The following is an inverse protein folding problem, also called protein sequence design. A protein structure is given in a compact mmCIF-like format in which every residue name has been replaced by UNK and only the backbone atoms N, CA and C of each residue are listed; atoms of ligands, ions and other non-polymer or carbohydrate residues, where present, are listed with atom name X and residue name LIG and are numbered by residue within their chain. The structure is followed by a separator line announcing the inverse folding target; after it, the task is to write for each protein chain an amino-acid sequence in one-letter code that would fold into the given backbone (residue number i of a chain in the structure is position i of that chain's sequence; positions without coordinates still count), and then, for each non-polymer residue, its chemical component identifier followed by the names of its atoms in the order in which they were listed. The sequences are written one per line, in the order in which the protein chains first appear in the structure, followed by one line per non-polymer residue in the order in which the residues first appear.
data_IF_223167083260
#
_entry.id   IF_223167083260
#
_cell.length_a   1.000
_cell.length_b   1.000
_cell.length_c   1.000
_cell.angle_alpha   90.00
_cell.angle_beta   90.00
_cell.angle_gamma   90.00
#
_symmetry.space_group_name_H-M   'P 1'
#
loop_
_entity.id
_entity.type
_entity.pdbx_description
1 polymer ?
#
# COMPACT_ATOMS: atom_id res chain seq x y z
N UNK A 1 -23.81 -5.12 5.45
CA UNK A 1 -24.21 -6.62 5.18
C UNK A 1 -23.94 -7.04 6.28
N UNK A 2 -22.74 -7.00 7.00
CA UNK A 2 -22.68 -7.45 8.69
C UNK A 2 -23.72 -7.06 9.83
N UNK A 3 -23.70 -5.95 9.69
CA UNK A 3 -24.45 -5.21 10.56
C UNK A 3 -25.98 -5.55 10.66
N UNK A 4 -26.83 -5.44 9.71
CA UNK A 4 -27.82 -6.08 9.38
C UNK A 4 -28.15 -7.22 10.05
N UNK A 5 -27.37 -8.38 9.76
CA UNK A 5 -27.31 -9.42 10.10
C UNK A 5 -27.09 -10.00 11.68
N UNK A 6 -26.35 -9.22 12.13
CA UNK A 6 -25.86 -9.18 13.82
C UNK A 6 -26.91 -8.73 14.69
N UNK A 7 -27.33 -7.28 14.28
CA UNK A 7 -28.24 -6.83 14.59
C UNK A 7 -29.57 -6.85 15.43
N UNK A 8 -30.26 -7.86 14.58
CA UNK A 8 -31.69 -8.90 15.93
C UNK A 8 -31.29 -9.70 16.37
N UNK A 9 -29.77 -10.35 16.56
CA UNK A 9 -29.04 -11.54 17.63
C UNK A 9 -28.60 -10.71 18.68
N UNK A 10 -27.90 -9.47 18.49
CA UNK A 10 -27.78 -8.79 19.79
C UNK A 10 -29.33 -8.55 20.07
N UNK A 11 -30.42 -7.72 19.35
CA UNK A 11 -31.41 -7.62 20.43
C UNK A 11 -31.95 -7.87 21.09
N UNK A 12 -31.99 -9.57 20.64
CA UNK A 12 -32.61 -10.48 20.93
C UNK A 12 -31.89 -11.63 22.64
N UNK A 13 -30.50 -11.80 21.98
CA UNK A 13 -29.45 -12.22 22.93
C UNK A 13 -28.68 -11.28 23.89
N UNK A 14 -28.88 -10.43 23.89
CA UNK A 14 -27.81 -8.92 24.54
C UNK A 14 -28.82 -7.75 25.09
N UNK A 15 -29.90 -7.81 25.46
CA UNK A 15 -30.88 -6.49 25.09
C UNK A 15 -30.38 -4.89 26.09
N UNK A 16 -29.39 -5.56 26.83
CA UNK A 16 -29.16 -4.45 28.72
C UNK A 16 -27.98 -4.88 28.95
N UNK A 17 -26.58 -4.88 27.75
CA UNK A 17 -25.59 -4.87 27.84
C UNK A 17 -24.81 -4.07 27.24
N UNK A 18 -24.02 -2.92 27.07
CA UNK A 18 -22.83 -2.33 26.58
C UNK A 18 -22.15 -3.34 25.35
N UNK A 19 -22.38 -3.10 24.17
CA UNK A 19 -21.76 -3.87 23.41
C UNK A 19 -20.48 -3.62 23.07
N UNK A 20 -19.49 -3.50 22.43
CA UNK A 20 -17.96 -3.02 22.18
C UNK A 20 -17.30 -3.69 20.99
N UNK A 21 -17.08 -3.50 20.39
CA UNK A 21 -16.05 -3.99 19.57
C UNK A 21 -14.49 -3.42 19.22
N UNK A 22 -13.62 -4.61 18.66
CA UNK A 22 -12.91 -3.82 18.38
C UNK A 22 -11.95 -4.07 17.00
N UNK A 23 -12.35 -2.55 16.07
CA UNK A 23 -12.04 -2.80 14.87
C UNK A 23 -10.80 -1.72 14.91
N UNK A 24 -9.73 -3.03 14.19
CA UNK A 24 -8.36 -2.30 13.91
C UNK A 24 -8.46 -1.73 12.34
N UNK A 25 -8.34 -2.68 11.18
CA UNK A 25 -7.83 -2.49 10.26
C UNK A 25 -8.96 -2.31 9.08
N UNK A 26 -9.99 -2.07 9.70
CA UNK A 26 -11.65 -0.96 9.45
C UNK A 26 -11.01 0.21 9.40
N UNK A 27 -10.54 0.82 10.38
CA UNK A 27 -10.40 2.44 10.08
C UNK A 27 -9.08 2.71 9.30
N UNK A 28 -8.23 1.64 9.55
CA UNK A 28 -7.14 2.43 8.51
C UNK A 28 -6.57 1.60 7.36
N UNK A 29 -6.59 0.74 7.00
CA UNK A 29 -6.60 0.01 5.60
C UNK A 29 -6.42 0.96 4.33
N UNK A 30 -7.76 1.68 4.42
CA UNK A 30 -8.09 2.71 3.51
C UNK A 30 -7.24 4.00 3.04
N UNK A 31 -6.78 3.96 4.64
CA UNK A 31 -6.68 5.77 4.93
C UNK A 31 -5.12 6.16 4.70
N UNK A 32 -4.24 4.83 4.21
CA UNK A 32 -3.02 5.08 3.66
C UNK A 32 -2.83 4.35 2.30
N UNK A 33 -1.82 5.39 1.48
CA UNK A 33 -1.70 4.95 0.43
C UNK A 33 0.22 5.20 0.15
N UNK A 34 0.67 3.85 0.19
CA UNK A 34 2.30 4.04 -0.65
C UNK A 34 3.08 4.28 -1.41
N UNK A 35 3.52 5.02 -1.94
CA UNK A 35 4.61 5.63 -3.01
C UNK A 35 6.11 4.69 -2.86
N UNK A 36 6.23 4.47 -3.66
CA UNK A 36 7.88 3.58 -4.11
C UNK A 36 8.39 4.32 -4.89
N UNK A 37 9.66 4.10 -5.73
CA UNK A 37 10.56 4.45 -6.38
C UNK A 37 11.18 3.02 -6.86
N UNK A 38 11.20 3.14 -8.04
CA UNK A 38 11.59 2.13 -9.02
C UNK A 38 13.60 2.37 -8.66
N UNK A 39 14.13 1.32 -8.22
CA UNK A 39 15.48 1.53 -8.11
C UNK A 39 16.78 1.25 -8.61
N UNK A 40 16.06 -0.62 -9.46
CA UNK A 40 16.79 -0.82 -10.44
C UNK A 40 15.46 -1.57 -11.74
N UNK A 41 16.28 -2.42 -12.35
CA UNK A 41 15.52 -2.53 -13.19
C UNK A 41 16.04 -4.07 -13.91
N UNK A 42 15.52 -5.13 -14.13
CA UNK A 42 16.23 -5.76 -14.91
C UNK A 42 15.31 -6.32 -15.96
N UNK A 43 16.18 -6.88 -17.47
CA UNK A 43 15.57 -7.52 -18.07
C UNK A 43 15.34 -8.90 -18.40
N UNK A 44 14.28 -9.28 -18.71
CA UNK A 44 14.46 -11.13 -19.02
C UNK A 44 14.28 -11.35 -20.17
N UNK A 45 15.44 -11.59 -21.04
CA UNK A 45 14.82 -11.85 -22.87
C UNK A 45 14.30 -13.75 -22.30
N UNK A 46 13.54 -14.31 -22.69
CA UNK A 46 12.65 -16.05 -22.75
C UNK A 46 14.15 -16.92 -23.27
N UNK A 47 15.13 -16.51 -24.00
CA UNK A 47 15.83 -17.41 -24.55
C UNK A 47 16.98 -17.42 -24.13
N UNK A 48 17.64 -17.44 -22.87
CA UNK A 48 18.95 -17.88 -22.80
C UNK A 48 18.89 -18.67 -20.82
N UNK A 49 18.16 -18.70 -20.18
CA UNK A 49 18.26 -18.86 -18.75
C UNK A 49 16.66 -19.50 -17.97
N UNK A 50 17.29 -21.04 -17.76
CA UNK A 50 15.85 -21.84 -17.25
C UNK A 50 15.96 -21.57 -16.18
N UNK A 51 15.52 -20.59 -15.55
CA UNK A 51 14.73 -20.12 -13.87
C UNK A 51 13.43 -19.38 -14.51
N UNK A 52 12.79 -19.50 -14.23
CA UNK A 52 11.29 -19.04 -13.99
C UNK A 52 10.26 -19.55 -14.61
N UNK A 53 9.20 -19.79 -13.04
CA UNK A 53 7.83 -20.34 -13.01
C UNK A 53 6.92 -19.10 -13.77
N UNK A 54 7.61 -18.47 -14.80
CA UNK A 54 6.36 -17.77 -15.22
C UNK A 54 5.51 -18.09 -16.01
N UNK A 55 3.86 -18.18 -15.66
CA UNK A 55 3.37 -18.99 -16.85
C UNK A 55 3.38 -18.03 -18.26
N UNK A 56 3.49 -18.91 -19.17
CA UNK A 56 3.74 -18.59 -20.58
C UNK A 56 2.77 -17.33 -21.34
N UNK A 57 3.14 -16.28 -21.00
CA UNK A 57 2.58 -15.23 -21.89
C UNK A 57 2.64 -15.77 -23.77
N UNK A 58 1.71 -15.28 -24.19
CA UNK A 58 1.15 -16.29 -25.67
C UNK A 58 2.31 -15.36 -26.87
N UNK A 59 3.14 -14.05 -26.31
CA UNK A 59 3.40 -13.50 -27.14
C UNK A 59 4.89 -13.36 -26.95
N UNK A 60 5.72 -13.02 -27.74
CA UNK A 60 7.37 -12.96 -27.54
C UNK A 60 7.96 -11.99 -27.05
N UNK A 61 7.17 -11.30 -25.93
CA UNK A 61 7.39 -9.26 -25.81
C UNK A 61 8.13 -9.94 -24.16
N UNK A 62 9.49 -8.89 -24.02
CA UNK A 62 10.33 -9.54 -22.76
C UNK A 62 9.48 -9.14 -21.46
N UNK A 63 10.14 -9.62 -20.61
CA UNK A 63 9.49 -9.56 -19.41
C UNK A 63 10.29 -8.67 -18.11
N UNK A 64 9.52 -8.18 -17.82
CA UNK A 64 10.75 -6.74 -16.77
C UNK A 64 10.39 -7.42 -15.38
N UNK A 65 11.89 -7.66 -14.41
CA UNK A 65 11.83 -7.23 -12.96
C UNK A 65 12.03 -6.05 -12.44
N UNK A 66 11.47 -5.44 -11.26
CA UNK A 66 11.42 -4.35 -10.95
C UNK A 66 11.85 -4.08 -9.42
N UNK A 67 12.94 -3.53 -9.20
CA UNK A 67 13.42 -3.52 -7.38
C UNK A 67 12.76 -1.81 -6.93
N UNK A 68 12.23 -2.46 -6.01
CA UNK A 68 11.75 -1.21 -5.42
C UNK A 68 12.50 -0.51 -4.40
N UNK A 69 12.29 0.80 -3.59
CA UNK A 69 13.00 0.89 -2.50
C UNK A 69 12.52 1.10 -1.04
N UNK A 70 11.09 0.05 -1.18
CA UNK A 70 10.61 -0.36 -0.17
C UNK A 70 10.06 -2.24 -0.40
N UNK A 71 10.18 -2.56 0.18
CA UNK A 71 9.61 -4.54 0.34
C UNK A 71 8.91 -5.05 1.97
N UNK A 72 9.18 -6.85 1.06
CA UNK A 72 8.41 -7.60 2.68
C UNK A 72 9.06 -7.01 3.92
N UNK A 73 10.57 -6.88 3.54
CA UNK A 73 10.70 -6.38 4.95
C UNK A 73 10.67 -4.97 5.90
N UNK A 74 9.37 -4.32 5.01
CA UNK A 74 8.99 -2.89 5.64
C UNK A 74 7.79 -2.95 5.50
N UNK A 75 6.80 -1.87 4.19
CA UNK A 75 5.59 -1.41 4.27
C UNK A 75 4.47 -3.04 3.65
N UNK A 76 5.66 -3.62 3.45
CA UNK A 76 4.83 -4.79 2.51
C UNK A 76 4.99 -6.25 3.48
N UNK A 77 5.30 -6.13 4.55
CA UNK A 77 5.43 -6.93 5.54
C UNK A 77 4.40 -8.06 5.87
N UNK A 78 3.32 -7.76 5.69
CA UNK A 78 1.86 -8.19 5.42
C UNK A 78 2.14 -9.63 4.74
N UNK A 79 2.70 -9.43 3.35
CA UNK A 79 2.89 -10.53 2.42
C UNK A 79 3.21 -11.94 2.87
N UNK A 80 4.29 -11.59 3.88
CA UNK A 80 5.22 -12.54 4.68
C UNK A 80 3.81 -13.49 5.70
N UNK A 81 2.97 -12.76 5.91
CA UNK A 81 1.69 -13.31 6.96
C UNK A 81 0.61 -13.62 6.64
N UNK A 82 0.36 -13.18 5.53
CA UNK A 82 -1.08 -13.58 4.82
C UNK A 82 -0.88 -13.10 3.06
N UNK A 83 -2.02 -13.99 2.53
CA UNK A 83 -1.65 -13.89 0.80
C UNK A 83 -2.57 -12.28 0.94
N UNK A 84 -1.92 -11.04 0.81
CA UNK A 84 -2.39 -10.34 0.77
C UNK A 84 -1.86 -9.68 -0.97
N UNK A 85 -2.80 -9.30 -1.75
CA UNK A 85 -2.40 -8.76 -2.80
C UNK A 85 -2.55 -7.12 -3.13
N UNK A 86 -1.22 -7.16 -3.46
CA UNK A 86 -1.40 -5.40 -3.81
C UNK A 86 -1.58 -5.26 -4.93
N UNK A 87 -2.10 -4.00 -5.38
CA UNK A 87 -2.57 -3.61 -7.15
C UNK A 87 -1.17 -2.78 -7.28
N UNK A 88 -0.32 -2.70 -7.50
CA UNK A 88 0.91 -1.44 -8.78
C UNK A 88 -0.54 -0.53 -9.24
N UNK A 89 -0.21 0.48 -8.89
CA UNK A 89 -0.95 1.93 -9.78
C UNK A 89 0.45 2.65 -10.37
N UNK A 90 0.79 2.84 -11.50
CA UNK A 90 2.03 3.36 -12.47
C UNK A 90 1.38 4.88 -12.13
N UNK A 91 2.11 5.79 -11.14
CA UNK A 91 1.85 7.22 -11.28
C UNK A 91 1.89 8.20 -12.55
N UNK A 92 2.78 7.63 -13.59
CA UNK A 92 2.86 8.49 -14.56
C UNK A 92 1.88 7.86 -15.39
N UNK A 93 1.19 9.30 -16.27
CA UNK A 93 0.22 8.71 -17.48
C UNK A 93 0.71 8.67 -18.60
N UNK A 94 0.82 7.49 -18.51
CA UNK A 94 1.16 6.33 -20.23
C UNK A 94 -0.17 6.94 -21.25
N UNK A 95 0.27 6.90 -22.38
CA UNK A 95 -0.44 7.34 -23.37
C UNK A 95 -1.01 5.73 -23.32
N UNK A 96 -2.88 5.58 -24.06
CA UNK A 96 -3.45 4.54 -23.62
C UNK A 96 -3.10 3.42 -24.77
N UNK A 97 -2.04 3.85 -26.25
CA UNK A 97 -1.63 2.93 -26.67
C UNK A 97 -0.57 2.44 -26.04
N UNK A 98 0.34 2.53 -25.22
CA UNK A 98 1.28 2.13 -24.10
C UNK A 98 1.62 0.43 -24.40
N UNK A 99 2.45 -0.07 -24.77
CA UNK A 99 2.75 -1.49 -25.13
C UNK A 99 2.91 -2.17 -23.69
N UNK A 100 2.27 -3.27 -22.73
CA UNK A 100 2.28 -3.44 -21.62
C UNK A 100 2.71 -4.89 -21.73
N UNK A 101 3.78 -5.01 -20.88
CA UNK A 101 4.69 -5.98 -20.68
C UNK A 101 4.28 -7.37 -18.94
N UNK A 102 4.98 -8.42 -19.32
CA UNK A 102 4.69 -9.29 -18.15
C UNK A 102 5.79 -8.86 -16.61
N UNK A 103 5.47 -8.51 -15.53
CA UNK A 103 6.56 -7.39 -14.68
C UNK A 103 6.23 -8.53 -13.98
N UNK A 104 7.48 -8.19 -12.45
CA UNK A 104 7.24 -8.53 -11.33
C UNK A 104 8.02 -7.54 -10.51
N UNK A 105 7.79 -7.46 -9.40
CA UNK A 105 7.95 -5.85 -8.40
C UNK A 105 8.46 -6.72 -7.18
N UNK A 106 9.91 -6.32 -6.55
CA UNK A 106 10.50 -7.07 -5.69
C UNK A 106 10.81 -5.53 -4.81
N UNK A 107 11.43 -6.14 -3.37
CA UNK A 107 11.68 -5.17 -2.52
C UNK A 107 13.62 -4.84 -2.80
N UNK A 108 14.26 -3.59 -1.79
CA UNK A 108 15.35 -3.58 -2.11
C UNK A 108 16.41 -4.78 -2.07
N UNK A 109 15.97 -5.69 -1.08
CA UNK A 109 16.90 -6.67 -0.02
C UNK A 109 17.32 -7.89 -1.78
N UNK A 110 17.87 -8.28 -1.60
CA UNK A 110 18.68 -9.41 -2.37
C UNK A 110 18.51 -10.93 -2.33
N UNK A 111 16.89 -11.04 -1.57
CA UNK A 111 16.67 -11.74 -1.04
C UNK A 111 15.65 -12.66 -1.99
N UNK A 112 15.49 -13.78 -1.97
CA UNK A 112 14.07 -14.42 -2.85
C UNK A 112 13.15 -14.17 -2.28
N UNK A 113 12.95 -14.02 -0.90
CA UNK A 113 11.56 -14.19 -0.40
C UNK A 113 11.11 -12.47 -0.44
N UNK A 114 11.53 -11.56 -0.98
CA UNK A 114 11.51 -10.17 -0.99
C UNK A 114 10.76 -9.91 -2.22
N UNK A 115 9.78 -10.78 -2.76
CA UNK A 115 8.92 -10.69 -3.69
C UNK A 115 8.09 -9.97 -3.21
N UNK A 116 7.51 -8.93 -4.12
CA UNK A 116 6.35 -8.30 -2.94
C UNK A 116 5.36 -8.60 -4.38
N UNK A 117 4.96 -8.56 -5.39
CA UNK A 117 4.20 -8.63 -6.54
C UNK A 117 4.65 -9.51 -7.68
N UNK A 118 4.38 -11.16 -8.30
CA UNK A 118 4.81 -11.88 -8.26
C UNK A 118 4.75 -11.96 -10.13
N UNK A 119 3.43 -11.61 -10.16
CA UNK A 119 2.90 -11.23 -11.22
C UNK A 119 2.23 -9.99 -11.72
N UNK A 120 2.16 -8.70 -12.44
CA UNK A 120 1.47 -8.20 -12.70
C UNK A 120 1.79 -8.04 -14.37
N UNK A 121 0.96 -6.91 -15.02
CA UNK A 121 1.20 -6.25 -16.19
C UNK A 121 1.06 -4.96 -16.32
N UNK A 122 2.22 -4.08 -16.36
CA UNK A 122 3.11 -2.97 -16.54
C UNK A 122 3.34 -2.34 -17.75
N UNK A 123 3.26 -1.08 -18.20
CA UNK A 123 4.05 -0.07 -19.14
C UNK A 123 5.73 -0.65 -18.44
N UNK A 124 5.72 -0.03 -19.52
CA UNK A 124 7.83 -0.30 -19.10
C UNK A 124 8.10 0.86 -18.53
N UNK A 125 8.43 0.20 -17.12
CA UNK A 125 8.94 1.95 -16.34
C UNK A 125 10.87 1.58 -16.23
N UNK A 126 11.00 3.27 -15.81
CA UNK A 126 12.52 3.33 -15.59
C UNK A 126 13.34 3.50 -14.51
N UNK A 127 14.19 3.66 -14.06
CA UNK A 127 14.87 3.78 -12.50
C UNK A 127 14.19 5.59 -12.34
N UNK A 128 13.97 5.56 -10.72
CA UNK A 128 13.07 6.93 -11.15
C UNK A 128 11.90 6.75 -11.02
N UNK A 129 10.97 5.86 -11.58
CA UNK A 129 9.60 5.91 -11.38
C UNK A 129 8.99 5.55 -10.21
N UNK A 130 7.83 5.91 -10.25
CA UNK A 130 7.26 6.01 -9.09
C UNK A 130 5.62 5.30 -8.96
N UNK A 131 5.29 3.90 -8.16
CA UNK A 131 4.41 2.91 -7.87
C UNK A 131 4.05 3.33 -7.13
N UNK A 132 2.87 3.44 -7.02
CA UNK A 132 1.47 3.87 -6.03
C UNK A 132 0.63 2.82 -5.29
N UNK A 133 0.66 2.17 -4.43
CA UNK A 133 0.00 1.34 -3.41
C UNK A 133 -1.22 1.31 -2.28
N UNK A 134 -2.53 1.72 -3.06
CA UNK A 134 -3.42 2.08 -1.93
C UNK A 134 -3.70 0.64 -1.22
N UNK A 135 -4.48 1.12 0.04
CA UNK A 135 -4.89 -0.20 1.07
C UNK A 135 -4.11 -0.37 1.72
N UNK A 136 -2.81 0.71 2.10
CA UNK A 136 -1.42 -0.17 2.38
C UNK A 136 -1.51 1.01 4.34
N UNK A 137 -2.74 0.43 5.03
CA UNK A 137 -2.71 1.46 6.26
C UNK A 137 -2.93 0.34 7.18
N UNK A 138 -3.00 -1.35 7.36
CA UNK A 138 -3.15 -2.34 8.63
C UNK A 138 -2.29 -2.71 8.41
N UNK A 139 -1.25 -3.15 9.43
CA UNK A 139 0.02 -4.02 9.38
C UNK A 139 0.76 -3.76 8.72
N UNK A 140 1.08 -2.18 7.99
CA UNK A 140 2.21 -1.74 6.98
C UNK A 140 3.17 -1.04 8.14
N UNK A 141 2.95 -0.36 8.99
CA UNK A 141 3.81 0.60 9.87
C UNK A 141 4.30 -0.41 11.02
N UNK A 142 4.67 -2.08 10.83
CA UNK A 142 5.31 -2.62 11.39
C UNK A 142 6.26 -2.19 12.57
N UNK A 143 7.30 -2.84 13.70
CA UNK A 143 8.20 -2.71 14.33
C UNK A 143 9.27 -3.22 13.20
N UNK A 144 9.91 -2.34 12.78
CA UNK A 144 11.27 -2.07 12.29
C UNK A 144 12.23 -3.71 12.26
N UNK A 145 12.17 -4.53 11.24
CA UNK A 145 12.95 -5.30 11.96
C UNK A 145 14.65 -5.37 11.83
N UNK A 146 15.36 -5.15 12.59
CA UNK A 146 16.65 -5.20 12.53
C UNK A 146 17.70 -5.82 11.47
N UNK A 147 16.93 -6.33 10.26
CA UNK A 147 17.91 -6.49 9.34
C UNK A 147 17.93 -5.64 8.91
N UNK A 148 16.81 -4.80 8.34
CA UNK A 148 17.09 -3.50 7.19
C UNK A 148 17.53 -2.09 7.80
N UNK A 149 18.40 -1.81 7.31
CA UNK A 149 18.92 -0.40 7.14
C UNK A 149 17.90 0.22 6.31
N UNK A 150 16.61 -0.25 5.60
CA UNK A 150 15.66 0.47 5.23
C UNK A 150 15.43 1.37 6.11
N UNK A 151 15.31 2.87 5.63
CA UNK A 151 14.63 3.86 6.59
C UNK A 151 13.50 3.93 6.01
N UNK A 152 12.27 3.49 6.86
CA UNK A 152 11.08 3.92 6.94
C UNK A 152 10.42 4.75 5.96
N UNK A 153 9.40 4.69 4.91
CA UNK A 153 9.06 6.12 4.53
C UNK A 153 8.68 7.01 5.64
N UNK A 154 8.52 8.35 4.78
CA UNK A 154 7.87 9.56 5.35
C UNK A 154 6.56 9.23 5.32
N UNK A 155 6.11 9.72 6.72
CA UNK A 155 4.34 9.99 6.45
C UNK A 155 4.02 11.03 6.54
N UNK A 156 3.11 11.50 5.58
CA UNK A 156 2.24 12.69 5.44
C UNK A 156 0.97 12.61 5.57
N UNK A 157 0.00 13.35 6.57
CA UNK A 157 -0.90 12.90 7.31
C UNK A 157 -2.01 14.48 6.30
N UNK A 158 -2.86 13.81 5.44
CA UNK A 158 -3.33 15.28 4.98
C UNK A 158 -5.56 14.44 5.38
N UNK A 159 -5.84 16.12 5.61
CA UNK A 159 -7.10 16.18 6.26
C UNK A 159 -8.04 17.06 5.02
N UNK A 160 -9.33 16.93 4.49
CA UNK A 160 -9.89 17.69 4.01
C UNK A 160 -10.48 18.93 5.09
N UNK A 161 -10.73 19.85 4.60
CA UNK A 161 -11.08 20.80 5.11
C UNK A 161 -12.34 21.07 5.52
N UNK A 162 -13.47 20.14 4.47
CA UNK A 162 -14.42 19.61 5.33
C UNK A 162 -14.28 19.05 6.62
N UNK A 163 -13.84 17.10 6.73
CA UNK A 163 -14.12 16.90 7.87
C UNK A 163 -13.17 17.77 9.37
N UNK A 164 -11.83 18.31 8.64
CA UNK A 164 -11.88 19.64 9.90
C UNK A 164 -12.58 20.40 10.35
N UNK A 165 -13.53 21.03 10.11
CA UNK A 165 -14.71 21.49 10.31
C UNK A 165 -15.38 20.87 11.20
N UNK A 166 -15.73 19.96 10.99
CA UNK A 166 -17.06 18.91 10.97
C UNK A 166 -16.19 18.40 12.45
N UNK A 167 -14.58 17.71 12.91
CA UNK A 167 -14.29 17.43 13.75
C UNK A 167 -14.15 18.92 14.99
N UNK A 168 -14.27 19.80 14.51
CA UNK A 168 -13.85 21.69 14.81
C UNK A 168 -15.65 21.63 16.10
N UNK A 169 -16.65 21.75 14.69
CA UNK A 169 -18.39 21.78 15.51
C UNK A 169 -17.98 20.34 16.60
N UNK A 170 -17.73 19.24 16.51
CA UNK A 170 -17.78 18.38 17.29
C UNK A 170 -17.18 18.25 18.76
N UNK A 171 -16.37 19.36 18.44
CA UNK A 171 -15.31 19.87 19.83
C UNK A 171 -14.11 18.85 20.04
N UNK A 172 -13.83 18.03 19.12
CA UNK A 172 -12.49 17.09 18.99
C UNK A 172 -11.51 18.15 18.74
N UNK A 173 -11.21 18.92 18.46
CA UNK A 173 -10.25 20.11 18.21
C UNK A 173 -9.78 21.12 19.72
N UNK A 174 -10.71 20.37 20.45
CA UNK A 174 -10.44 21.29 22.19
C UNK A 174 -10.05 20.55 22.99
N UNK A 175 -9.92 19.18 22.67
CA UNK A 175 -9.63 18.01 23.76
C UNK A 175 -7.88 18.52 23.91
N UNK A 176 -7.58 17.81 24.76
CA UNK A 176 -6.10 17.81 25.21
C UNK A 176 -5.28 16.76 24.48
N UNK A 177 -6.15 15.69 24.17
CA UNK A 177 -5.44 14.55 23.58
C UNK A 177 -4.97 14.91 21.98
N UNK A 178 -5.37 16.21 21.75
CA UNK A 178 -5.07 16.89 19.80
C UNK A 178 -3.68 17.78 19.94
N UNK A 179 -3.14 18.21 20.90
CA UNK A 179 -2.45 18.61 21.50
C UNK A 179 -0.96 19.11 20.25
N UNK A 180 -0.98 17.88 19.89
CA UNK A 180 0.16 17.78 18.63
C UNK A 180 0.11 17.41 17.31
N UNK A 181 -1.20 17.78 17.00
CA UNK A 181 -1.51 18.16 15.62
C UNK A 181 -1.81 19.67 15.30
N UNK A 182 -0.81 20.20 14.26
CA UNK A 182 -0.81 21.14 13.86
C UNK A 182 -2.00 20.85 12.34
N UNK A 183 -2.68 21.76 12.42
CA UNK A 183 -3.28 21.79 10.52
C UNK A 183 -2.67 23.10 10.15
N UNK A 184 -2.42 22.99 8.81
CA UNK A 184 -1.67 23.54 8.31
C UNK A 184 -2.16 23.60 6.96
N UNK A 185 -2.92 24.56 6.36
CA UNK A 185 -3.92 24.70 4.71
C UNK A 185 -2.48 24.30 3.80
N UNK A 186 -2.98 23.32 3.11
CA UNK A 186 -2.19 22.80 1.64
C UNK A 186 -1.60 24.04 0.88
N UNK A 187 -2.76 25.17 0.59
CA UNK A 187 -2.08 26.51 -0.42
C UNK A 187 -0.68 27.04 0.48
N UNK A 188 -0.14 26.57 1.51
CA UNK A 188 0.91 26.93 2.00
C UNK A 188 1.99 26.03 2.02
N UNK A 189 2.05 25.23 1.41
CA UNK A 189 2.90 24.13 2.12
C UNK A 189 3.09 23.77 0.43
N UNK A 190 3.24 24.28 -0.46
CA UNK A 190 3.07 24.56 -2.12
C UNK A 190 4.20 25.47 -2.81
N UNK A 191 4.29 26.95 -1.69
CA UNK A 191 4.90 27.66 -1.78
C UNK A 191 6.56 27.73 -1.55
#
# INVERSE_FOLDING_TARGET
QIYSFISPLLDIYFPRIKVIAEPGSYYVTTAFTLAVNIIAKKVVSRDKDGYTQMEPSMNDKPAFIYYMNDGVYGSFANKLMENFNVIPIVHKKYNEEGTIFASSLWGPSSDGLDQVVEHCVLPELNVGDWVIFENMGANTLGQQSTFSEVQRPPLYYLMSVSDWYEMHEAGITRDTSLKNFFFVPSCFLLS
#
